data_IF_279314813888
#
_entry.id   IF_279314813888
#
_cell.length_a   1.000
_cell.length_b   1.000
_cell.length_c   1.000
_cell.angle_alpha   90.00
_cell.angle_beta   90.00
_cell.angle_gamma   90.00
#
_symmetry.space_group_name_H-M   'P 1'
#
loop_
_entity.id
_entity.type
_entity.pdbx_description
1 polymer ?
#
# COMPACT_ATOMS: atom_id res chain seq x y z
N UNK A 1 5.84 -30.00 -18.20
CA UNK A 1 5.46 -29.12 -16.87
C UNK A 1 4.76 -27.87 -17.66
N UNK A 2 3.35 -27.54 -17.43
CA UNK A 2 3.05 -26.45 -18.24
C UNK A 2 3.57 -24.91 -17.63
N UNK A 3 4.12 -23.57 -18.59
CA UNK A 3 4.16 -22.77 -18.07
C UNK A 3 4.06 -22.21 -17.01
N UNK A 4 2.61 -22.69 -16.67
CA UNK A 4 2.00 -21.77 -15.28
C UNK A 4 2.31 -22.57 -14.21
N UNK A 5 2.56 -23.88 -14.25
CA UNK A 5 3.78 -24.17 -12.95
C UNK A 5 4.92 -23.83 -12.70
N UNK A 6 5.74 -23.48 -13.77
CA UNK A 6 6.90 -22.72 -13.56
C UNK A 6 6.95 -21.19 -12.82
N UNK A 7 6.24 -20.78 -13.39
CA UNK A 7 5.76 -19.21 -12.83
C UNK A 7 5.38 -19.88 -11.69
N UNK A 8 4.49 -20.03 -11.64
CA UNK A 8 4.33 -19.89 -9.84
C UNK A 8 5.24 -20.31 -8.71
N UNK A 9 6.30 -21.66 -9.37
CA UNK A 9 7.08 -22.04 -8.64
C UNK A 9 8.21 -21.46 -8.17
N UNK A 10 8.45 -20.10 -9.22
CA UNK A 10 9.64 -19.70 -8.89
C UNK A 10 9.04 -18.21 -8.02
N UNK A 11 7.79 -17.44 -8.75
CA UNK A 11 6.82 -16.70 -7.27
C UNK A 11 6.97 -17.30 -5.71
N UNK A 12 6.76 -18.30 -5.67
CA UNK A 12 6.73 -19.44 -4.21
C UNK A 12 7.72 -19.92 -4.11
N UNK A 13 9.00 -19.58 -4.86
CA UNK A 13 10.32 -19.02 -3.85
C UNK A 13 10.94 -18.25 -3.58
N UNK A 14 10.71 -17.00 -4.35
CA UNK A 14 10.61 -15.72 -3.97
C UNK A 14 9.92 -15.77 -2.45
N UNK A 15 8.59 -16.12 -2.82
CA UNK A 15 7.73 -15.56 -1.37
C UNK A 15 8.53 -16.12 -0.39
N UNK A 16 8.98 -17.49 -0.49
CA UNK A 16 9.38 -18.37 0.84
C UNK A 16 11.20 -17.94 1.05
N UNK A 17 11.74 -17.08 0.29
CA UNK A 17 13.03 -16.37 0.27
C UNK A 17 12.61 -15.55 1.18
N UNK A 18 11.53 -14.23 0.87
CA UNK A 18 11.19 -13.30 1.69
C UNK A 18 11.19 -13.61 2.99
N UNK A 19 9.76 -14.29 3.26
CA UNK A 19 9.57 -15.53 4.21
C UNK A 19 10.61 -16.01 5.58
N UNK A 20 11.07 -16.38 4.96
CA UNK A 20 12.53 -16.51 5.80
C UNK A 20 13.42 -15.31 6.25
N UNK A 21 13.79 -14.34 5.27
CA UNK A 21 14.42 -13.02 5.73
C UNK A 21 13.26 -12.29 6.90
N UNK A 22 12.24 -12.51 6.78
CA UNK A 22 11.18 -12.24 7.86
C UNK A 22 11.29 -12.49 8.78
N UNK A 23 11.03 -14.04 9.24
CA UNK A 23 11.34 -14.59 10.29
C UNK A 23 12.57 -14.60 11.44
N UNK A 24 13.51 -14.60 10.42
CA UNK A 24 15.11 -14.14 10.92
C UNK A 24 15.30 -12.70 11.47
N UNK A 25 14.25 -11.53 10.62
CA UNK A 25 14.09 -10.05 11.28
C UNK A 25 12.86 -9.74 11.90
N UNK A 26 12.30 -10.48 13.14
CA UNK A 26 11.03 -10.42 13.40
C UNK A 26 10.79 -9.28 14.48
N UNK A 27 11.85 -9.04 15.13
CA UNK A 27 12.11 -7.32 15.76
C UNK A 27 11.49 -6.11 15.05
N UNK A 28 11.68 -6.42 13.96
CA UNK A 28 11.07 -5.40 13.07
C UNK A 28 10.05 -5.12 12.65
N UNK A 29 9.06 -6.09 13.02
CA UNK A 29 7.53 -6.66 12.90
C UNK A 29 7.25 -5.65 14.19
N UNK A 30 7.98 -6.24 15.42
CA UNK A 30 7.44 -5.60 16.81
C UNK A 30 7.57 -4.45 16.33
N UNK A 31 8.87 -3.63 16.23
CA UNK A 31 8.90 -2.00 15.95
C UNK A 31 8.19 -1.50 15.30
N UNK A 32 7.58 -2.43 14.05
CA UNK A 32 6.68 -1.46 13.16
C UNK A 32 5.17 -1.27 14.20
N UNK A 33 5.23 -2.34 14.37
CA UNK A 33 3.95 -2.46 15.34
C UNK A 33 3.40 -1.84 16.49
N UNK A 34 4.69 -1.31 17.61
CA UNK A 34 5.10 -0.60 18.30
C UNK A 34 4.59 1.16 17.83
N UNK A 35 5.51 1.13 16.94
CA UNK A 35 5.98 2.44 16.22
C UNK A 35 4.04 3.33 15.72
N UNK A 36 3.29 2.60 15.19
CA UNK A 36 1.89 2.25 14.79
C UNK A 36 1.09 2.35 15.93
N UNK A 37 1.40 1.57 16.85
CA UNK A 37 0.34 1.90 18.27
C UNK A 37 1.05 3.15 19.08
N UNK A 38 2.14 3.83 19.09
CA UNK A 38 2.60 4.85 19.36
C UNK A 38 1.98 6.28 18.87
N UNK A 39 1.96 5.96 17.58
CA UNK A 39 1.38 6.92 16.62
C UNK A 39 -0.25 6.96 17.52
N UNK A 40 -1.33 5.95 17.47
CA UNK A 40 -2.09 5.94 17.71
C UNK A 40 -2.77 5.78 19.21
N UNK A 41 -1.81 6.01 20.16
CA UNK A 41 -1.77 6.52 21.24
C UNK A 41 -1.43 8.05 21.50
N UNK A 42 -0.72 8.87 20.53
CA UNK A 42 -0.46 10.00 20.85
C UNK A 42 -1.99 10.39 19.84
N UNK A 43 -2.53 9.68 18.70
CA UNK A 43 -4.20 10.55 18.01
C UNK A 43 -5.35 9.96 18.91
N UNK A 44 -4.74 9.11 19.84
CA UNK A 44 -6.00 9.29 21.06
C UNK A 44 -6.19 10.11 21.94
N UNK A 45 -5.07 10.60 22.44
CA UNK A 45 -4.59 11.56 23.14
C UNK A 45 -5.05 13.23 22.98
N UNK A 46 -4.53 13.12 21.14
CA UNK A 46 -5.35 14.47 20.79
C UNK A 46 -6.59 14.36 20.72
N UNK A 47 -7.17 13.73 20.26
CA UNK A 47 -8.82 13.56 19.85
C UNK A 47 -9.46 13.98 20.93
N UNK A 48 -9.23 13.79 22.38
CA UNK A 48 -9.98 14.30 23.64
C UNK A 48 -9.52 15.34 23.80
N UNK A 49 -8.44 16.10 23.50
CA UNK A 49 -7.53 17.70 23.36
C UNK A 49 -8.38 18.79 22.21
N UNK A 50 -9.18 18.16 21.25
CA UNK A 50 -8.83 18.60 20.25
C UNK A 50 -10.83 18.60 19.86
N UNK A 51 -11.37 19.62 19.87
CA UNK A 51 -13.04 19.29 19.05
C UNK A 51 -12.94 19.83 17.64
N UNK A 52 -13.35 18.78 17.04
CA UNK A 52 -13.59 18.85 15.61
C UNK A 52 -15.10 18.76 15.77
N UNK A 53 -15.76 19.79 15.14
CA UNK A 53 -17.18 20.00 15.19
C UNK A 53 -17.51 18.97 14.02
N UNK A 54 -17.08 18.43 13.02
CA UNK A 54 -17.66 17.30 12.33
C UNK A 54 -17.84 16.03 13.00
N UNK A 55 -17.28 16.20 14.23
CA UNK A 55 -17.40 14.56 14.83
C UNK A 55 -18.20 14.79 16.20
N UNK A 56 -18.95 13.90 15.92
CA UNK A 56 -19.96 13.78 17.70
C UNK A 56 -19.38 13.37 18.58
N UNK A 57 -18.17 12.67 18.68
CA UNK A 57 -17.87 12.64 19.99
C UNK A 57 -16.14 12.73 19.73
N UNK A 58 -14.98 12.40 20.76
CA UNK A 58 -14.10 12.22 19.92
C UNK A 58 -13.63 11.10 19.89
N UNK A 59 -14.34 9.99 20.39
CA UNK A 59 -14.03 8.64 19.70
C UNK A 59 -14.19 8.19 18.19
N UNK A 60 -15.15 9.28 17.74
CA UNK A 60 -15.57 9.05 16.33
C UNK A 60 -14.43 9.57 15.46
N UNK A 61 -13.76 10.86 16.10
CA UNK A 61 -12.28 11.16 15.19
C UNK A 61 -11.39 10.09 15.57
N UNK A 62 -10.82 9.84 16.45
CA UNK A 62 -10.10 8.95 16.89
C UNK A 62 -10.56 7.74 15.93
N UNK A 63 -11.55 7.02 15.97
CA UNK A 63 -11.65 5.71 14.92
C UNK A 63 -11.72 6.06 13.52
N UNK A 64 -11.97 7.41 12.95
CA UNK A 64 -11.56 8.12 11.57
C UNK A 64 -10.12 8.10 10.87
N UNK A 65 -9.49 9.04 12.15
CA UNK A 65 -7.72 8.87 12.11
C UNK A 65 -7.40 7.04 12.36
N UNK A 66 -7.68 6.68 13.17
CA UNK A 66 -6.95 5.33 13.11
C UNK A 66 -7.01 4.32 11.77
N UNK A 67 -8.31 4.07 11.70
CA UNK A 67 -8.41 3.38 10.30
C UNK A 67 -7.45 4.13 9.26
N UNK A 68 -7.61 5.32 9.13
CA UNK A 68 -6.81 6.36 7.83
C UNK A 68 -5.64 5.58 7.91
N UNK A 69 -4.58 6.00 9.36
CA UNK A 69 -3.46 5.74 9.48
C UNK A 69 -2.76 4.51 9.24
N UNK A 70 -3.74 3.77 9.81
CA UNK A 70 -3.36 2.15 9.20
C UNK A 70 -2.98 2.01 7.81
N UNK A 71 -4.31 1.72 6.90
CA UNK A 71 -4.28 2.08 6.05
C UNK A 71 -3.32 2.82 4.71
N UNK A 72 -3.10 4.05 5.54
CA UNK A 72 -2.00 4.66 4.93
C UNK A 72 -0.18 3.75 5.53
N UNK A 73 -0.41 3.13 6.34
CA UNK A 73 0.42 2.14 6.68
C UNK A 73 0.46 0.74 5.43
N UNK A 74 -0.44 0.40 5.13
CA UNK A 74 -0.55 -0.29 3.58
C UNK A 74 0.14 0.07 2.50
N UNK A 75 -0.38 1.71 2.61
CA UNK A 75 -0.16 2.42 1.01
C UNK A 75 1.68 2.58 0.92
N UNK A 76 1.96 3.03 2.11
CA UNK A 76 3.39 3.24 2.04
C UNK A 76 3.99 1.84 1.78
N UNK A 77 4.13 1.11 2.62
CA UNK A 77 4.80 -0.35 2.32
C UNK A 77 4.54 -0.63 1.29
N UNK A 78 3.31 -0.85 0.82
CA UNK A 78 3.28 -1.20 -1.04
C UNK A 78 4.12 -0.43 -1.87
N UNK A 79 3.89 1.07 -1.76
CA UNK A 79 4.54 1.79 -2.92
C UNK A 79 6.12 1.87 -2.12
N UNK A 80 6.85 1.91 -1.23
CA UNK A 80 8.25 1.61 -0.84
C UNK A 80 8.73 0.47 -1.14
N UNK A 81 8.11 -0.57 0.17
CA UNK A 81 9.53 -1.80 0.17
C UNK A 81 9.59 -2.53 -1.11
N UNK A 82 8.68 -2.86 -2.14
CA UNK A 82 9.18 -3.73 -3.54
C UNK A 82 9.62 -2.64 -4.21
N UNK A 83 9.88 -1.44 -3.92
CA UNK A 83 10.95 -0.14 -4.86
C UNK A 83 12.20 -0.51 -4.16
N UNK A 84 12.45 -0.63 -2.89
CA UNK A 84 13.51 -0.57 -2.26
C UNK A 84 14.39 -2.08 -2.46
N UNK A 85 13.00 -3.07 -2.28
CA UNK A 85 14.03 -4.46 -2.87
C UNK A 85 14.54 -4.51 -3.98
N UNK A 86 13.52 -4.16 -4.94
CA UNK A 86 14.55 -4.22 -6.82
C UNK A 86 15.87 -3.28 -6.55
N UNK A 87 16.14 -2.47 -6.14
CA UNK A 87 16.98 -1.52 -5.77
C UNK A 87 18.06 -2.20 -5.05
N UNK A 88 17.95 -3.03 -4.27
CA UNK A 88 18.79 -3.58 -3.00
C UNK A 88 19.16 -4.96 -4.13
N UNK A 89 18.22 -5.71 -4.58
CA UNK A 89 18.99 -6.85 -5.66
C UNK A 89 19.67 -6.06 -7.13
N UNK A 90 19.57 -4.85 -7.50
CA UNK A 90 20.05 -3.96 -8.81
C UNK A 90 21.87 -4.07 -7.92
N UNK A 91 21.67 -3.15 -6.43
CA UNK A 91 22.48 -3.07 -6.11
C UNK A 91 23.80 -4.43 -6.06
N UNK A 92 23.14 -5.36 -5.31
CA UNK A 92 23.84 -6.71 -5.16
C UNK A 92 24.14 -7.58 -6.34
N UNK A 93 23.89 -7.31 -7.42
CA UNK A 93 23.96 -7.77 -8.48
C UNK A 93 23.42 -8.81 -8.68
N UNK A 94 22.27 -9.50 -8.29
CA UNK A 94 21.39 -10.77 -8.25
C UNK A 94 20.38 -10.52 -9.05
N UNK A 95 19.89 -8.71 -9.32
CA UNK A 95 18.77 -9.27 -10.43
C UNK A 95 19.22 -8.90 -11.85
N UNK A 96 20.20 -9.22 -12.29
CA UNK A 96 20.95 -9.89 -13.35
C UNK A 96 20.93 -11.24 -13.77
N UNK A 97 20.81 -11.91 -13.07
CA UNK A 97 20.07 -13.73 -12.89
C UNK A 97 19.06 -13.63 -12.92
N UNK A 98 18.17 -12.98 -12.40
CA UNK A 98 16.30 -12.99 -12.64
C UNK A 98 16.25 -12.42 -14.14
N UNK A 99 17.11 -11.63 -14.89
CA UNK A 99 16.64 -11.39 -16.32
C UNK A 99 16.90 -12.13 -17.09
N UNK A 100 18.39 -13.03 -16.80
CA UNK A 100 18.34 -13.81 -17.95
C UNK A 100 17.87 -15.03 -17.68
N UNK A 101 17.00 -15.47 -16.66
CA UNK A 101 16.36 -16.47 -16.20
C UNK A 101 15.14 -16.74 -17.16
N UNK A 102 14.11 -17.86 -16.88
CA UNK A 102 12.87 -17.81 -18.01
C UNK A 102 12.08 -17.27 -17.10
N UNK A 103 12.10 -17.15 -16.10
CA UNK A 103 11.06 -16.65 -15.10
C UNK A 103 10.63 -14.87 -15.60
N UNK A 104 12.41 -14.44 -16.26
CA UNK A 104 12.09 -13.07 -16.70
C UNK A 104 12.10 -12.01 -15.66
N UNK A 105 12.92 -10.80 -16.33
CA UNK A 105 12.90 -9.46 -15.14
C UNK A 105 11.85 -9.28 -14.67
N UNK A 106 10.02 -8.82 -15.82
CA UNK A 106 8.68 -8.29 -15.17
C UNK A 106 8.39 -9.24 -13.91
N UNK A 107 8.05 -10.52 -14.27
CA UNK A 107 7.65 -11.56 -13.39
C UNK A 107 8.11 -11.09 -11.99
N UNK A 108 9.71 -11.42 -12.47
CA UNK A 108 10.59 -11.21 -10.96
C UNK A 108 10.15 -9.29 -10.12
N UNK A 109 10.12 -8.78 -10.64
CA UNK A 109 9.77 -7.62 -9.84
C UNK A 109 8.26 -7.76 -9.12
N UNK A 110 7.07 -8.37 -10.15
CA UNK A 110 6.12 -8.33 -9.74
C UNK A 110 5.50 -9.40 -8.53
N UNK A 111 6.74 -10.81 -8.84
CA UNK A 111 6.79 -11.39 -7.89
C UNK A 111 7.45 -10.88 -6.22
N UNK A 112 8.83 -9.99 -6.07
CA UNK A 112 9.11 -9.06 -5.17
C UNK A 112 7.86 -8.32 -4.29
N UNK A 113 6.84 -8.06 -5.03
CA UNK A 113 5.67 -7.10 -4.15
C UNK A 113 4.96 -8.15 -3.30
N UNK A 114 4.77 -9.66 -3.97
CA UNK A 114 3.56 -10.19 -3.48
C UNK A 114 3.71 -9.92 -1.28
N UNK A 115 5.06 -10.35 -1.12
CA UNK A 115 5.61 -10.40 0.30
C UNK A 115 5.44 -9.12 1.07
N UNK A 116 5.80 -8.04 0.80
CA UNK A 116 5.89 -6.73 1.35
C UNK A 116 4.31 -6.29 1.50
N UNK A 117 3.34 -6.72 0.23
CA UNK A 117 2.09 -6.54 0.17
C UNK A 117 1.52 -7.02 1.63
N UNK A 118 1.60 -9.26 1.01
CA UNK A 118 0.74 -9.73 2.69
C UNK A 118 1.09 -9.42 3.71
N UNK A 119 2.62 -8.85 4.07
CA UNK A 119 2.70 -8.50 5.01
C UNK A 119 1.92 -6.86 5.88
N UNK A 120 1.66 -5.93 4.56
CA UNK A 120 1.82 -4.87 5.20
C UNK A 120 -0.39 -4.93 5.30
N UNK A 121 -0.98 -6.09 4.77
CA UNK A 121 -2.67 -5.88 5.27
C UNK A 121 -2.20 -7.28 6.38
N UNK A 122 -1.39 -7.96 6.80
CA UNK A 122 -1.48 -8.43 8.22
C UNK A 122 -0.88 -7.54 8.92
N UNK A 123 -0.23 -6.85 8.74
CA UNK A 123 0.09 -5.62 9.96
C UNK A 123 -0.85 -4.33 9.77
N UNK A 124 -1.77 -4.66 9.12
CA UNK A 124 -2.93 -3.37 9.23
C UNK A 124 -4.26 -4.25 10.13
N UNK A 125 -4.09 -5.32 9.73
CA UNK A 125 -5.30 -6.05 10.53
C UNK A 125 -4.82 -6.06 12.03
N UNK A 126 -3.51 -6.76 12.10
CA UNK A 126 -3.11 -6.99 13.80
C UNK A 126 -3.07 -5.46 14.12
N UNK A 127 -2.76 -4.40 13.97
CA UNK A 127 -2.70 -2.68 14.63
C UNK A 127 -4.47 -2.24 14.77
N UNK A 128 -5.17 -3.03 14.02
CA UNK A 128 -6.67 -2.65 13.66
C UNK A 128 -7.35 -3.27 15.69
N UNK A 129 -6.92 -4.97 15.58
CA UNK A 129 -7.21 -5.73 16.48
C UNK A 129 -6.58 -4.72 18.00
N UNK A 130 -5.22 -4.92 17.68
CA UNK A 130 -4.86 -4.30 19.27
C UNK A 130 -5.16 -2.47 19.16
N UNK A 131 -5.93 -1.68 18.25
CA UNK A 131 -6.39 -0.43 18.44
C UNK A 131 -7.83 -0.88 19.05
N UNK A 132 -8.27 -1.53 18.91
CA UNK A 132 -9.89 -2.06 19.70
C UNK A 132 -9.48 -2.69 20.94
N UNK A 133 -8.60 -3.66 20.97
CA UNK A 133 -8.31 -3.94 22.72
C UNK A 133 -7.55 -2.57 23.21
N UNK A 134 -6.25 -1.88 22.99
CA UNK A 134 -5.74 -1.12 23.92
C UNK A 134 -6.48 0.16 23.90
N UNK A 135 -7.36 1.19 22.80
CA UNK A 135 -7.78 2.23 22.86
C UNK A 135 -9.47 1.80 22.83
N UNK A 136 -10.14 1.01 22.48
CA UNK A 136 -11.74 0.87 22.49
C UNK A 136 -12.09 1.08 21.41
N UNK A 137 -11.33 0.76 20.22
CA UNK A 137 -11.97 1.43 18.65
C UNK A 137 -13.57 0.30 18.55
N UNK A 138 -13.97 1.16 18.03
CA UNK A 138 -15.64 0.04 17.95
C UNK A 138 -15.64 -0.34 16.38
N UNK A 139 -15.16 -1.13 16.26
CA UNK A 139 -15.20 -2.22 15.30
C UNK A 139 -16.80 -2.40 14.71
N UNK A 140 -17.18 -2.36 13.88
CA UNK A 140 -18.57 -2.65 13.75
C UNK A 140 -18.15 -4.72 12.98
N UNK A 141 -18.53 -5.44 13.78
CA UNK A 141 -18.20 -6.87 13.38
C UNK A 141 -18.79 -7.34 12.05
N UNK A 142 -20.26 -6.95 12.08
CA UNK A 142 -21.10 -7.64 10.89
C UNK A 142 -19.86 -7.06 9.47
N UNK A 143 -19.79 -6.43 9.55
CA UNK A 143 -19.36 -5.21 7.84
C UNK A 143 -17.58 -5.55 8.30
N UNK A 144 -17.14 -5.83 9.30
CA UNK A 144 -15.65 -5.95 9.10
C UNK A 144 -15.39 -7.03 8.22
N UNK A 145 -15.95 -8.07 8.15
CA UNK A 145 -15.61 -9.61 7.10
C UNK A 145 -15.67 -8.84 5.91
N UNK A 146 -16.28 -7.64 5.26
CA UNK A 146 -16.29 -7.58 4.15
C UNK A 146 -15.02 -6.23 3.60
N UNK A 147 -14.42 -5.85 5.09
CA UNK A 147 -13.38 -5.13 4.47
C UNK A 147 -11.96 -5.75 3.79
N UNK A 148 -11.63 -7.05 4.41
CA UNK A 148 -10.43 -7.61 3.87
C UNK A 148 -10.82 -8.00 2.22
N UNK A 149 -11.84 -8.51 1.41
CA UNK A 149 -11.91 -7.93 0.24
C UNK A 149 -12.04 -7.10 -0.26
N UNK A 150 -12.30 -5.83 0.56
CA UNK A 150 -12.33 -4.53 -0.16
C UNK A 150 -10.74 -3.95 -0.08
N UNK A 151 -9.96 -4.43 0.99
CA UNK A 151 -8.73 -3.69 1.40
C UNK A 151 -7.55 -4.26 0.36
N UNK A 152 -8.17 -5.72 -0.12
CA UNK A 152 -7.52 -6.14 -1.25
C UNK A 152 -7.44 -5.76 -2.19
N UNK A 153 -8.67 -5.00 -2.69
CA UNK A 153 -8.96 -4.89 -4.21
C UNK A 153 -8.35 -3.29 -3.89
N UNK A 154 -8.28 -2.51 -2.68
CA UNK A 154 -7.80 -1.35 -3.01
C UNK A 154 -6.06 -1.30 -3.29
N UNK A 155 -5.45 -2.40 -2.45
CA UNK A 155 -4.82 -2.57 -3.25
C UNK A 155 -3.92 -3.24 -4.00
N UNK A 156 -4.79 -3.64 -4.91
CA UNK A 156 -4.92 -3.58 -6.44
C UNK A 156 -4.78 -2.55 -6.83
N UNK A 157 -5.56 -1.97 -6.79
CA UNK A 157 -5.52 -0.64 -7.41
C UNK A 157 -4.19 0.27 -7.14
N UNK A 158 -3.64 0.08 -6.06
CA UNK A 158 -2.31 0.52 -5.65
C UNK A 158 -1.30 0.17 -5.89
N UNK A 159 -1.08 -1.20 -6.78
CA UNK A 159 0.07 -2.05 -6.80
C UNK A 159 0.34 -1.41 -8.17
N UNK A 160 -0.28 -0.69 -9.09
CA UNK A 160 0.27 -0.58 -10.50
C UNK A 160 1.46 0.98 -9.69
N UNK A 161 1.15 1.94 -8.54
CA UNK A 161 2.06 2.99 -8.43
C UNK A 161 3.31 2.28 -7.93
N UNK A 162 3.33 1.10 -7.25
CA UNK A 162 4.87 0.55 -6.47
C UNK A 162 5.58 -0.37 -7.73
N UNK A 163 4.72 -0.47 -8.81
CA UNK A 163 5.02 -1.05 -10.52
C UNK A 163 5.93 0.35 -11.02
N UNK A 164 5.06 1.27 -10.74
CA UNK A 164 5.60 2.66 -11.48
C UNK A 164 7.37 2.93 -11.00
N UNK A 165 7.07 3.24 -9.29
CA UNK A 165 8.10 3.43 -8.98
C UNK A 165 9.52 2.44 -9.14
N UNK A 166 9.64 1.19 -9.27
CA UNK A 166 9.88 -0.16 -9.30
C UNK A 166 10.74 0.54 -10.72
N UNK A 167 9.51 0.48 -11.67
CA UNK A 167 9.84 0.56 -13.37
C UNK A 167 10.86 2.06 -12.93
N UNK A 168 10.70 2.91 -12.42
CA UNK A 168 11.67 4.28 -12.35
C UNK A 168 12.81 3.79 -11.83
N UNK A 169 13.60 2.98 -10.91
CA UNK A 169 13.98 2.80 -10.28
C UNK A 169 15.15 1.76 -11.04
N UNK A 170 14.65 0.82 -12.00
CA UNK A 170 15.20 0.09 -13.14
C UNK A 170 16.06 1.20 -14.29
N UNK A 171 15.78 2.77 -14.10
CA UNK A 171 15.91 3.49 -15.12
C UNK A 171 16.92 5.11 -14.55
N UNK A 172 16.23 5.03 -12.74
CA UNK A 172 17.05 6.04 -12.75
C UNK A 172 17.05 5.90 -10.62
N UNK A 173 18.51 5.53 -10.92
CA UNK A 173 19.33 5.00 -9.55
C UNK A 173 18.96 5.84 -8.13
N UNK A 174 17.95 7.05 -8.10
CA UNK A 174 17.32 7.97 -7.19
C UNK A 174 15.87 7.85 -7.21
N UNK A 175 15.15 7.39 -8.11
CA UNK A 175 13.55 7.28 -7.94
C UNK A 175 13.17 6.69 -6.30
N UNK A 176 13.69 5.57 -5.65
CA UNK A 176 13.03 5.87 -4.69
C UNK A 176 12.70 6.97 -3.81
N UNK A 177 13.35 8.15 -3.85
CA UNK A 177 13.50 9.02 -3.00
C UNK A 177 12.02 9.77 -3.35
N UNK A 178 11.39 9.85 -4.99
CA UNK A 178 10.41 10.77 -5.38
C UNK A 178 9.09 9.26 -4.94
N UNK A 179 9.38 8.45 -4.44
CA UNK A 179 8.17 7.73 -4.07
C UNK A 179 7.50 8.44 -2.76
N UNK A 180 8.52 8.68 -1.38
CA UNK A 180 8.25 9.51 -0.71
C UNK A 180 7.57 11.00 -0.91
N UNK A 181 7.86 12.09 -2.23
CA UNK A 181 7.12 12.86 -2.32
C UNK A 181 5.79 12.69 -2.76
N UNK A 182 5.26 11.21 -3.67
CA UNK A 182 4.21 10.79 -4.19
C UNK A 182 3.16 10.52 -2.72
N UNK A 183 3.90 9.52 -2.06
CA UNK A 183 3.23 9.39 -0.83
C UNK A 183 2.69 10.74 0.29
N UNK A 184 3.50 11.48 0.25
CA UNK A 184 3.41 12.42 0.99
C UNK A 184 2.44 13.44 0.56
N UNK A 185 2.37 13.44 -0.65
CA UNK A 185 0.89 14.40 -1.83
C UNK A 185 -0.16 13.77 -1.67
N UNK A 186 -0.36 12.17 -1.67
CA UNK A 186 -1.45 11.41 -1.39
C UNK A 186 -1.81 11.13 -0.13
N UNK A 187 -0.73 11.34 0.66
CA UNK A 187 -1.29 11.91 2.24
C UNK A 187 -2.39 12.64 2.73
N UNK A 188 -1.84 14.13 1.81
CA UNK A 188 -2.89 15.05 2.21
C UNK A 188 -4.10 15.26 1.76
N UNK A 189 -4.39 14.76 0.24
CA UNK A 189 -5.13 14.82 -0.65
C UNK A 189 -6.34 13.68 -0.52
N UNK A 190 -6.02 12.52 0.26
CA UNK A 190 -6.35 10.86 0.28
C UNK A 190 -7.36 11.67 1.44
N UNK A 191 -7.36 12.00 2.40
CA UNK A 191 -8.58 12.52 3.63
C UNK A 191 -8.18 11.64 4.85
N UNK A 192 -7.21 11.69 4.95
CA UNK A 192 -6.36 10.53 5.95
C UNK A 192 -6.50 11.33 7.37
N UNK A 193 -6.11 11.96 7.50
CA UNK A 193 -6.22 12.59 9.10
C UNK A 193 -7.80 13.61 8.99
N UNK A 194 -8.08 14.31 8.24
CA UNK A 194 -9.42 14.74 8.44
C UNK A 194 -10.40 14.28 6.94
N UNK A 195 -11.21 14.79 6.87
CA UNK A 195 -12.33 14.86 5.34
C UNK A 195 -12.09 15.93 4.45
N UNK A 196 -11.66 14.95 3.39
CA UNK A 196 -11.67 15.60 1.74
C UNK A 196 -12.45 17.19 2.17
N UNK A 197 -13.72 16.98 2.59
CA UNK A 197 -14.72 18.02 2.41
C UNK A 197 -14.29 19.44 2.93
N UNK A 198 -13.20 19.14 4.14
CA UNK A 198 -12.20 20.49 4.76
C UNK A 198 -10.72 20.62 3.96
N UNK A 199 -10.48 20.00 2.54
CA UNK A 199 -9.44 20.57 1.63
C UNK A 199 -10.27 21.92 0.78
N UNK A 200 -9.57 22.70 0.44
CA UNK A 200 -9.83 24.06 -0.74
C UNK A 200 -10.15 23.31 -1.91
N UNK A 201 -11.18 23.91 -2.60
CA UNK A 201 -11.89 23.32 -3.67
C UNK A 201 -10.97 23.00 -4.62
N UNK A 202 -10.06 23.86 -4.92
CA UNK A 202 -9.06 23.63 -5.79
C UNK A 202 -8.32 22.49 -5.79
N UNK A 203 -8.40 21.60 -4.96
CA UNK A 203 -7.51 20.49 -4.56
C UNK A 203 -8.60 19.38 -4.36
N UNK A 204 -9.50 19.17 -4.43
CA UNK A 204 -10.47 18.28 -4.00
C UNK A 204 -10.68 17.14 -4.89
N UNK A 205 -10.29 17.77 -5.95
CA UNK A 205 -10.58 16.97 -7.75
C UNK A 205 -9.39 16.17 -7.36
N UNK A 206 -8.59 16.00 -6.64
CA UNK A 206 -6.90 15.18 -6.77
C UNK A 206 -7.26 14.53 -5.79
N UNK A 207 -8.43 14.31 -4.98
CA UNK A 207 -8.99 12.93 -4.21
C UNK A 207 -9.75 11.91 -5.21
N UNK A 208 -10.46 12.60 -5.91
CA UNK A 208 -11.33 11.60 -7.26
C UNK A 208 -10.27 11.28 -8.03
N UNK A 209 -9.42 11.41 -8.35
CA UNK A 209 -8.23 10.85 -9.58
C UNK A 209 -7.48 10.01 -8.69
N UNK A 210 -7.93 9.50 -7.68
CA UNK A 210 -6.69 8.42 -7.19
C UNK A 210 -7.51 7.45 -6.31
N UNK A 211 -6.76 6.47 -6.44
CA UNK A 211 -8.06 5.35 -5.52
C UNK A 211 -7.61 5.09 -4.07
N UNK A 212 -6.54 5.82 -3.54
CA UNK A 212 -6.52 5.48 -2.05
C UNK A 212 -7.86 6.40 -1.26
N UNK A 213 -8.59 7.40 -1.65
CA UNK A 213 -9.96 8.12 -1.28
C UNK A 213 -11.04 7.00 -0.80
N UNK A 214 -11.49 6.51 -2.62
CA UNK A 214 -12.10 5.44 -2.33
C UNK A 214 -12.22 4.22 -1.01
N UNK A 215 -11.00 3.74 -0.96
CA UNK A 215 -10.24 2.44 -0.66
C UNK A 215 -10.81 3.15 0.93
N UNK A 216 -9.61 4.66 1.46
CA UNK A 216 -10.24 4.49 2.97
C UNK A 216 -11.74 4.81 3.29
N UNK A 217 -12.58 5.94 2.78
CA UNK A 217 -13.49 5.63 2.71
C UNK A 217 -14.48 4.73 2.90
N UNK A 218 -14.44 3.51 1.80
CA UNK A 218 -14.96 2.14 1.99
C UNK A 218 -14.84 1.51 3.25
N UNK A 219 -13.25 1.41 3.60
CA UNK A 219 -12.84 0.80 4.81
C UNK A 219 -13.21 1.37 6.16
N UNK A 220 -13.32 2.49 6.15
CA UNK A 220 -14.20 3.59 7.44
C UNK A 220 -15.37 2.92 7.28
N UNK A 221 -16.35 3.27 6.52
CA UNK A 221 -17.76 2.63 6.77
C UNK A 221 -17.66 1.00 6.76
N UNK A 222 -17.02 0.44 6.52
CA UNK A 222 -17.53 -0.82 6.68
C UNK A 222 -16.67 -1.26 8.39
N UNK A 223 -15.80 -0.67 8.83
CA UNK A 223 -14.91 -0.52 9.81
C UNK A 223 -15.38 0.09 10.94
N UNK A 224 -15.89 1.01 11.11
CA UNK A 224 -16.39 1.83 11.94
C UNK A 224 -17.57 2.93 11.59
N UNK A 225 -18.02 2.49 10.61
CA UNK A 225 -19.82 3.02 10.59
C UNK A 225 -19.95 4.22 9.81
N UNK A 226 -18.50 4.86 9.48
CA UNK A 226 -18.64 6.54 8.98
C UNK A 226 -19.75 6.67 8.13
N UNK A 227 -20.51 7.49 7.24
CA UNK A 227 -21.37 7.33 6.71
C UNK A 227 -20.09 7.74 4.96
N UNK A 228 -20.71 7.48 3.74
CA UNK A 228 -20.19 7.57 2.60
C UNK A 228 -20.96 8.57 2.06
N UNK A 229 -20.54 9.28 1.40
CA UNK A 229 -20.41 10.74 0.53
C UNK A 229 -21.66 10.11 -1.17
N UNK A 230 -20.84 8.36 -1.77
CA UNK A 230 -21.59 7.92 -2.65
C UNK A 230 -21.91 6.18 -2.27
N UNK A 231 -22.47 5.80 -3.07
CA UNK A 231 -23.12 4.65 -3.19
C UNK A 231 -21.26 3.40 -2.60
N UNK A 232 -21.62 2.15 -1.55
CA UNK A 232 -20.66 1.74 -1.53
C UNK A 232 -20.05 1.22 -3.27
N UNK A 233 -21.24 0.74 -3.66
CA UNK A 233 -20.52 0.19 -4.75
C UNK A 233 -20.36 0.70 -6.16
N UNK A 234 -20.25 2.23 -6.25
CA UNK A 234 -20.08 3.08 -6.95
C UNK A 234 -18.28 3.29 -6.73
N UNK A 235 -17.64 3.35 -5.45
CA UNK A 235 -16.39 3.04 -4.79
C UNK A 235 -15.74 1.82 -5.19
N UNK A 236 -16.70 1.10 -4.63
CA UNK A 236 -16.15 -0.32 -5.38
C UNK A 236 -15.42 -0.49 -6.86
N UNK A 237 -16.53 -0.34 -7.39
CA UNK A 237 -16.54 0.26 -9.01
C UNK A 237 -15.15 1.14 -9.70
N UNK A 238 -15.34 2.05 -8.72
CA UNK A 238 -13.53 2.87 -9.08
C UNK A 238 -12.42 2.64 -8.71
N UNK A 239 -12.47 1.78 -7.70
CA UNK A 239 -11.25 0.55 -7.13
C UNK A 239 -11.02 -0.10 -8.11
N UNK A 240 -11.92 -0.86 -8.57
CA UNK A 240 -12.21 -1.59 -9.72
C UNK A 240 -11.79 -1.42 -11.18
N UNK A 241 -11.81 -0.14 -11.40
CA UNK A 241 -11.44 0.65 -13.05
C UNK A 241 -9.94 1.10 -12.41
N UNK A 242 -9.85 1.78 -11.61
CA UNK A 242 -8.52 1.94 -11.12
C UNK A 242 -7.49 0.59 -11.33
N UNK A 243 -7.78 -0.44 -10.71
CA UNK A 243 -7.28 -2.28 -10.77
C UNK A 243 -7.25 -2.43 -12.52
N UNK A 244 -8.03 -2.32 -13.23
CA UNK A 244 -8.08 -2.48 -14.51
C UNK A 244 -7.24 -1.92 -15.64
N UNK A 245 -7.36 -0.75 -15.30
CA UNK A 245 -6.94 0.61 -16.01
C UNK A 245 -5.05 0.15 -16.04
N UNK A 246 -5.12 0.48 -14.43
CA UNK A 246 -3.79 0.77 -14.17
C UNK A 246 -2.53 -0.74 -13.87
N UNK A 247 -3.24 -1.17 -13.96
CA UNK A 247 -2.51 -2.40 -13.82
C UNK A 247 -1.72 -3.09 -14.99
N UNK A 248 -2.36 -3.55 -16.15
CA UNK A 248 -1.86 -3.35 -17.57
C UNK A 248 -0.94 -2.21 -18.19
N UNK A 249 -1.33 -0.88 -17.54
CA UNK A 249 -0.58 0.30 -18.24
C UNK A 249 1.08 0.34 -17.07
N UNK A 250 0.96 0.19 -16.25
CA UNK A 250 2.02 -0.39 -14.87
C UNK A 250 3.47 -1.60 -15.42
N UNK A 251 2.08 -2.21 -15.92
CA UNK A 251 3.36 -3.46 -16.55
C UNK A 251 4.34 -3.54 -17.48
N UNK A 252 2.82 -2.22 -18.84
CA UNK A 252 3.74 -2.18 -19.92
C UNK A 252 4.81 -1.13 -19.88
N UNK A 253 4.65 0.02 -18.73
CA UNK A 253 5.91 0.94 -18.66
C UNK A 253 7.32 -0.13 -18.01
N UNK A 254 6.89 -0.86 -16.79
CA UNK A 254 7.84 -1.66 -16.45
C UNK A 254 8.51 -2.85 -17.41
N UNK A 255 8.01 -3.05 -18.21
CA UNK A 255 8.56 -3.84 -19.60
C UNK A 255 9.29 -3.20 -20.23
N UNK A 256 8.89 -1.72 -20.52
CA UNK A 256 9.92 -0.89 -21.52
C UNK A 256 11.13 -0.42 -20.24
N UNK A 257 10.68 -0.51 -19.46
CA UNK A 257 12.10 0.35 -18.49
C UNK A 257 13.19 -0.71 -18.39
N UNK A 258 12.68 -2.47 -18.04
CA UNK A 258 13.35 -3.47 -18.25
C UNK A 258 14.56 -2.91 -19.72
N UNK A 259 13.36 -3.05 -20.63
CA UNK A 259 14.02 -2.64 -22.05
C UNK A 259 15.29 -1.93 -22.25
N UNK A 260 14.72 -0.45 -21.59
CA UNK A 260 15.59 0.77 -21.94
C UNK A 260 16.77 0.56 -20.99
N UNK A 261 16.82 -0.03 -19.69
CA UNK A 261 17.47 -0.82 -18.50
C UNK A 261 18.81 -1.36 -19.34
N UNK A 262 18.12 -2.38 -20.10
CA UNK A 262 19.28 -3.71 -20.75
C UNK A 262 20.13 -3.05 -21.79
N UNK A 263 19.58 -1.69 -22.50
CA UNK A 263 20.16 -1.46 -24.07
C UNK A 263 21.41 -0.01 -23.27
N UNK A 264 20.80 0.72 -21.99
CA UNK A 264 21.79 1.62 -21.35
C UNK A 264 22.71 1.02 -20.42
N UNK A 265 22.59 -0.32 -20.26
CA UNK A 265 23.64 -0.99 -19.28
C UNK A 265 23.71 -0.52 -17.80
N UNK A 266 22.23 0.46 -17.37
CA UNK A 266 21.64 0.88 -16.57
C UNK A 266 21.71 -0.44 -15.25
N UNK A 267 20.83 -1.35 -15.13
CA UNK A 267 20.93 -2.68 -15.15
C UNK A 267 22.41 -3.22 -14.60
N UNK A 268 23.88 -2.90 -15.04
CA UNK A 268 25.17 -3.59 -14.34
C UNK A 268 25.80 -2.61 -13.70
N UNK A 269 25.61 -1.30 -13.49
CA UNK A 269 26.04 -0.32 -13.34
C UNK A 269 25.74 0.42 -12.08
N UNK A 270 25.28 -0.52 -11.59
CA UNK A 270 24.99 -0.01 -9.43
C UNK A 270 26.16 0.13 -8.83
#
# INVERSE_FOLDING_TARGET
MSLALRYGSAALGILRRDAAVFVSYRLLFVAQIASTMFALLLFHYISRLVRVEMFPSPNDYFAFVTVGLVIFGVLTSTLAAGPATLRQELVAGTFERLVVSPFGAVAGVLAMLIFPFAYAVVQAVVSLLLAALLFGLPLEWPSAALALPVALLGVLAFLPFGVLIAAAVVVVKQAVAAGTFIVAGISVVAGLYFPVALLPDWIQWASDVQPFTPAVELLRHLLVGTPLASSAWAEVAKLAIFAAVLIPASVWVLQRAVLVGRRRATITEY
#
